data_IF_260339111304
#
_entry.id   IF_260339111304
#
_cell.length_a   1.000
_cell.length_b   1.000
_cell.length_c   1.000
_cell.angle_alpha   90.00
_cell.angle_beta   90.00
_cell.angle_gamma   90.00
#
_symmetry.space_group_name_H-M   'P 1'
#
loop_
_entity.id
_entity.type
_entity.pdbx_description
1 polymer ?
#
# COMPACT_ATOMS: atom_id res chain seq x y z
N UNK A 1 0.67 -3.51 -1.99
CA UNK A 1 -0.24 -2.18 -1.33
C UNK A 1 -1.71 -2.55 -0.21
N UNK A 2 -1.57 -1.79 0.60
CA UNK A 2 -2.35 -1.43 1.65
C UNK A 2 -4.09 -1.27 1.12
N UNK A 3 -4.79 -2.95 1.47
CA UNK A 3 -6.49 -1.92 1.39
C UNK A 3 -6.92 -2.31 2.94
N UNK A 4 -7.83 -1.88 2.72
CA UNK A 4 -9.20 -1.25 3.92
C UNK A 4 -10.29 -2.93 3.40
N UNK A 5 -9.98 -3.20 4.83
CA UNK A 5 -10.96 -5.09 4.92
C UNK A 5 -12.28 -4.86 5.01
N UNK A 6 -13.29 -5.10 3.66
CA UNK A 6 -14.68 -5.38 3.98
C UNK A 6 -15.08 -6.54 4.71
N UNK A 7 -16.40 -6.02 5.75
CA UNK A 7 -16.97 -6.75 6.12
C UNK A 7 -17.55 -7.09 4.67
N UNK A 8 -17.89 -8.57 5.36
CA UNK A 8 -18.43 -9.90 4.12
C UNK A 8 -19.90 -9.81 4.12
N UNK A 9 -20.88 -8.41 4.56
CA UNK A 9 -22.09 -8.85 4.29
C UNK A 9 -22.32 -7.19 3.45
N UNK A 10 -22.45 -6.93 2.44
CA UNK A 10 -23.45 -6.89 1.22
C UNK A 10 -22.81 -6.29 0.37
N UNK A 11 -23.90 -7.62 -0.87
CA UNK A 11 -24.02 -7.25 -2.10
C UNK A 11 -22.74 -7.02 -3.47
N UNK A 12 -22.76 -8.48 -3.95
CA UNK A 12 -21.95 -8.48 -5.45
C UNK A 12 -22.53 -7.36 -5.97
N UNK A 13 -22.25 -6.59 -6.84
CA UNK A 13 -22.57 -5.76 -7.90
C UNK A 13 -20.79 -4.30 -7.49
N UNK A 14 -20.00 -4.99 -8.37
CA UNK A 14 -18.58 -4.27 -8.67
C UNK A 14 -17.88 -3.97 -7.21
N UNK A 15 -17.06 -4.61 -6.89
CA UNK A 15 -16.01 -4.88 -5.58
C UNK A 15 -14.81 -3.85 -5.99
N UNK A 16 -15.58 -2.37 -5.94
CA UNK A 16 -13.99 -1.13 -5.58
C UNK A 16 -12.91 -1.88 -4.86
N UNK A 17 -11.92 -1.86 -5.49
CA UNK A 17 -10.91 -2.14 -3.93
C UNK A 17 -10.81 -0.68 -3.38
N UNK A 18 -10.89 -0.79 -2.10
CA UNK A 18 -10.95 0.49 -1.26
C UNK A 18 -9.54 -0.06 -0.97
N UNK A 19 -8.36 1.24 -1.58
CA UNK A 19 -7.15 1.17 -0.94
C UNK A 19 -6.84 2.21 0.41
N UNK A 20 -6.03 1.91 0.57
CA UNK A 20 -5.34 2.66 1.87
C UNK A 20 -4.43 4.04 1.06
N UNK A 21 -4.62 5.10 1.53
CA UNK A 21 -4.07 6.28 1.04
C UNK A 21 -3.00 6.27 0.95
N UNK A 22 -2.13 6.23 -0.19
CA UNK A 22 -0.19 6.37 -0.34
C UNK A 22 -0.41 7.82 0.29
N UNK A 23 0.53 8.19 1.53
CA UNK A 23 0.80 9.82 1.64
C UNK A 23 2.33 10.07 1.29
N UNK A 24 2.92 8.84 1.42
CA UNK A 24 4.23 9.77 0.90
C UNK A 24 4.84 8.54 0.03
N UNK A 25 5.78 8.67 -1.05
CA UNK A 25 7.06 7.82 -1.04
C UNK A 25 8.13 8.54 -0.85
N UNK A 26 9.16 8.29 -0.52
CA UNK A 26 10.71 8.25 -0.34
C UNK A 26 11.33 7.15 -1.05
N UNK A 27 12.21 7.56 -2.03
CA UNK A 27 13.36 6.54 -2.82
C UNK A 27 14.67 7.03 -2.15
N UNK A 28 15.67 6.27 -1.79
CA UNK A 28 17.04 6.48 -1.68
C UNK A 28 17.84 5.71 -2.78
N UNK A 29 18.23 6.07 -3.57
CA UNK A 29 19.39 5.22 -4.51
C UNK A 29 20.72 5.32 -4.38
N UNK A 30 21.66 4.44 -4.37
CA UNK A 30 23.06 4.95 -4.04
C UNK A 30 23.54 3.86 -4.98
N UNK A 31 24.19 4.77 -6.29
CA UNK A 31 25.00 3.89 -7.27
C UNK A 31 26.57 3.65 -6.95
N UNK A 32 26.45 1.95 -6.54
CA UNK A 32 27.59 1.92 -7.12
C UNK A 32 28.43 0.79 -7.93
N UNK A 33 29.37 1.36 -8.68
CA UNK A 33 29.81 0.71 -9.83
C UNK A 33 28.56 0.09 -10.79
N UNK A 34 28.55 -0.76 -10.74
CA UNK A 34 27.35 -1.67 -11.84
C UNK A 34 25.68 -1.90 -11.02
N UNK A 35 26.11 -1.30 -9.54
CA UNK A 35 24.32 -1.86 -8.92
C UNK A 35 24.08 -0.48 -8.32
N UNK A 36 23.30 -0.52 -7.51
CA UNK A 36 22.51 0.39 -6.29
C UNK A 36 21.49 -0.35 -5.37
N UNK A 37 21.94 -0.20 -4.43
CA UNK A 37 21.25 0.10 -3.21
C UNK A 37 20.14 1.37 -3.26
N UNK A 38 18.87 0.42 -3.11
CA UNK A 38 17.55 1.03 -3.20
C UNK A 38 16.36 0.91 -2.15
N UNK A 39 16.34 1.64 -1.25
CA UNK A 39 15.64 1.74 -0.43
C UNK A 39 14.01 3.39 -0.22
N UNK A 40 13.20 2.03 -0.59
CA UNK A 40 11.99 2.15 -1.04
C UNK A 40 11.20 2.42 0.38
N UNK A 41 10.98 3.74 1.01
CA UNK A 41 9.89 3.92 2.04
C UNK A 41 8.31 4.26 1.27
N UNK A 42 7.14 3.92 1.87
CA UNK A 42 6.43 4.69 1.28
C UNK A 42 5.68 4.19 2.64
N UNK A 43 4.38 5.59 2.86
CA UNK A 43 3.91 5.89 3.79
C UNK A 43 2.35 5.99 3.60
N UNK A 44 1.29 5.14 4.48
CA UNK A 44 0.51 5.11 4.11
C UNK A 44 -0.22 5.79 5.99
N UNK A 45 -1.51 6.04 5.61
CA UNK A 45 -2.20 6.51 6.63
C UNK A 45 -4.04 6.06 6.64
N UNK A 46 -4.50 5.07 7.45
CA UNK A 46 -5.77 4.40 7.88
C UNK A 46 -6.44 5.86 8.40
N UNK A 47 -7.71 6.60 7.71
CA UNK A 47 -8.25 7.16 8.95
C UNK A 47 -9.34 6.72 8.77
N UNK A 48 -9.64 5.77 8.24
CA UNK A 48 -10.91 4.43 8.24
C UNK A 48 -11.16 3.74 9.53
N UNK A 49 -12.16 3.16 9.91
CA UNK A 49 -12.08 2.75 11.25
C UNK A 49 -12.35 1.29 10.91
N UNK A 50 -12.15 0.93 9.89
CA UNK A 50 -11.94 -0.48 9.34
C UNK A 50 -10.95 -0.67 9.15
N UNK A 51 -10.31 -2.30 9.91
CA UNK A 51 -8.90 -2.46 9.63
C UNK A 51 -8.35 -2.45 7.93
N UNK A 52 -6.93 -2.77 8.22
CA UNK A 52 -6.59 -2.84 6.84
C UNK A 52 -5.64 -4.09 6.63
N UNK A 53 -5.44 -4.27 5.02
CA UNK A 53 -4.87 -5.87 4.92
C UNK A 53 -3.43 -5.38 4.43
N UNK A 54 -2.61 -6.23 4.38
CA UNK A 54 -1.09 -6.15 3.89
C UNK A 54 -0.83 -6.65 2.36
N UNK A 55 -0.93 -6.66 1.26
CA UNK A 55 -0.49 -7.30 0.43
C UNK A 55 1.08 -7.12 -0.39
N UNK A 56 1.66 -7.68 0.15
CA UNK A 56 3.08 -7.04 -0.63
C UNK A 56 3.39 -7.96 -1.48
N UNK A 57 3.78 -7.87 -2.62
CA UNK A 57 4.63 -8.12 -4.01
C UNK A 57 5.65 -7.39 -4.28
N UNK A 58 6.75 -8.21 -4.23
CA UNK A 58 8.09 -8.07 -4.36
C UNK A 58 8.78 -8.30 -5.42
#
# INVERSE_FOLDING_TARGET
MLRIKQDSQTSVLTQEQIFVPLKRVNVEATIRSFAADVTITQVFRNDEKQPIEAVYCF
#
